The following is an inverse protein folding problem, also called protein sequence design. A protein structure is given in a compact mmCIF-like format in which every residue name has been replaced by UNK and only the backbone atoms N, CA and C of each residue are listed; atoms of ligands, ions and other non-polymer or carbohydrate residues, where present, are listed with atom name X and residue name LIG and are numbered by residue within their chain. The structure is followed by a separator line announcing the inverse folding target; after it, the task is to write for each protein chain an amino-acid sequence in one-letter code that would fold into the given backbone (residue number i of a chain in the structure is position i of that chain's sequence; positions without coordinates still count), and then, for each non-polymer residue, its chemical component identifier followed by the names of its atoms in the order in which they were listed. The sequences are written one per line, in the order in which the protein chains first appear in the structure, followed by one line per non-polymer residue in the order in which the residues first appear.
data_IF_238683904592
#
_entry.id   IF_238683904592
#
_cell.length_a   1.000
_cell.length_b   1.000
_cell.length_c   1.000
_cell.angle_alpha   90.00
_cell.angle_beta   90.00
_cell.angle_gamma   90.00
#
_symmetry.space_group_name_H-M   'P 1'
#
loop_
_entity.id
_entity.type
_entity.pdbx_description
1 polymer ?
#
# COMPACT_ATOMS: atom_id res chain seq x y z
N UNK A 1 3.87 1.01 -9.58
CA UNK A 1 3.00 -0.14 -8.84
C UNK A 1 4.11 -1.33 -9.10
N UNK A 2 5.02 -1.28 -10.44
CA UNK A 2 6.11 -2.64 -10.36
C UNK A 2 7.37 -2.05 -9.21
N UNK A 3 7.25 -1.56 -8.19
CA UNK A 3 8.17 -1.64 -7.59
C UNK A 3 7.71 -2.39 -6.19
N UNK A 4 6.60 -1.79 -5.56
CA UNK A 4 5.76 -2.11 -4.92
C UNK A 4 5.51 -3.62 -4.80
N UNK A 5 5.30 -4.05 -6.14
CA UNK A 5 5.24 -5.71 -6.24
C UNK A 5 6.43 -6.42 -6.27
N UNK A 6 7.54 -5.59 -6.90
CA UNK A 6 8.68 -6.07 -6.49
C UNK A 6 9.32 -6.02 -4.86
N UNK A 7 8.83 -5.04 -3.73
CA UNK A 7 9.03 -4.91 -3.01
C UNK A 7 8.28 -6.51 -2.06
N UNK A 8 7.06 -6.71 -2.27
CA UNK A 8 5.81 -7.61 -1.76
C UNK A 8 6.20 -8.71 -2.00
N UNK A 9 6.72 -8.91 -3.34
CA UNK A 9 7.85 -10.78 -4.06
C UNK A 9 8.59 -10.68 -2.87
N UNK A 10 9.59 -9.78 -2.46
CA UNK A 10 10.62 -10.42 -1.44
C UNK A 10 10.74 -11.18 -0.74
N UNK A 11 9.13 -10.46 -0.24
CA UNK A 11 8.85 -11.10 1.45
C UNK A 11 7.77 -12.24 1.04
N UNK A 12 7.79 -12.87 -0.20
CA UNK A 12 6.70 -14.08 -0.49
C UNK A 12 5.49 -13.67 -0.77
N UNK A 13 5.16 -11.90 -0.93
CA UNK A 13 3.54 -11.90 -1.03
C UNK A 13 3.37 -11.42 -2.26
N UNK A 14 2.86 -11.99 -3.21
CA UNK A 14 2.55 -12.16 -4.32
C UNK A 14 0.92 -11.48 -4.35
N UNK A 15 1.52 -10.09 -4.75
CA UNK A 15 0.22 -8.92 -5.18
C UNK A 15 -0.50 -8.91 -6.80
N UNK A 16 -1.17 -9.05 -6.90
CA UNK A 16 -2.27 -9.44 -7.92
C UNK A 16 -3.11 -7.78 -8.20
N UNK A 17 -2.59 -6.98 -8.53
CA UNK A 17 -2.98 -5.87 -9.53
C UNK A 17 -4.62 -6.64 -10.03
N UNK A 18 -5.28 -5.89 -9.62
CA UNK A 18 -7.03 -5.60 -9.76
C UNK A 18 -7.73 -4.44 -10.84
N UNK A 19 -7.30 -3.40 -10.04
CA UNK A 19 -7.62 -1.74 -10.32
C UNK A 19 -6.77 -0.65 -10.09
N UNK A 20 -6.59 0.01 -10.74
CA UNK A 20 -5.89 1.75 -10.23
C UNK A 20 -6.61 2.87 -10.61
N UNK A 21 -7.20 3.52 -10.19
CA UNK A 21 -7.56 4.75 -10.36
C UNK A 21 -7.35 6.01 -9.25
N UNK A 22 -7.46 7.36 -10.12
CA UNK A 22 -7.46 8.81 -9.16
C UNK A 22 -8.39 8.26 -8.64
N UNK A 23 -8.18 8.96 -7.08
CA UNK A 23 -8.86 8.89 -5.70
C UNK A 23 -9.26 10.39 -5.14
N UNK A 24 -8.64 11.65 -6.06
CA UNK A 24 -8.21 13.10 -5.88
C UNK A 24 -7.38 13.62 -6.72
N UNK A 25 -7.48 15.41 -6.48
CA UNK A 25 -5.82 15.71 -7.35
C UNK A 25 -4.69 15.40 -6.48
N UNK A 26 -4.77 15.05 -5.24
CA UNK A 26 -3.89 14.46 -4.63
C UNK A 26 -3.45 13.30 -4.30
N UNK A 27 -4.14 12.36 -4.75
CA UNK A 27 -4.81 10.77 -4.18
C UNK A 27 -4.92 9.63 -5.76
N UNK A 28 -4.31 8.65 -5.80
CA UNK A 28 -4.43 7.22 -6.42
C UNK A 28 -4.78 6.24 -5.57
N UNK A 29 -5.80 5.93 -5.90
CA UNK A 29 -5.72 4.25 -5.21
C UNK A 29 -5.85 2.90 -6.11
N UNK A 30 -5.10 1.81 -5.53
CA UNK A 30 -4.88 0.42 -5.86
C UNK A 30 -5.60 -0.89 -5.00
N UNK A 31 -6.35 -1.47 -6.06
CA UNK A 31 -7.00 -2.52 -5.47
C UNK A 31 -6.59 -3.65 -5.76
N UNK A 32 -5.96 -4.69 -4.81
CA UNK A 32 -5.12 -5.85 -5.47
C UNK A 32 -5.67 -7.30 -4.08
N UNK A 33 -5.14 -8.29 -4.15
CA UNK A 33 -5.40 -9.07 -3.63
C UNK A 33 -3.81 -9.76 -3.00
N UNK A 34 -3.58 -10.44 -2.48
CA UNK A 34 -2.26 -11.31 -1.78
C UNK A 34 -2.90 -12.37 -1.61
N UNK A 35 -2.55 -14.07 -1.83
CA UNK A 35 -3.35 -14.89 -1.42
C UNK A 35 -4.97 -14.82 -0.82
N UNK A 36 -5.64 -14.43 -1.92
CA UNK A 36 -6.63 -14.03 -2.24
C UNK A 36 -7.14 -12.98 -1.29
N UNK A 37 -6.80 -12.32 -0.39
CA UNK A 37 -7.30 -11.22 0.44
C UNK A 37 -7.26 -10.09 -0.28
N UNK A 38 -8.31 -9.35 -0.15
CA UNK A 38 -8.45 -8.28 -0.52
C UNK A 38 -8.01 -6.88 0.04
N UNK A 39 -6.69 -6.36 -0.90
CA UNK A 39 -5.74 -5.18 0.05
C UNK A 39 -6.25 -3.95 -1.31
N UNK A 40 -6.23 -2.90 -0.58
CA UNK A 40 -6.11 -1.59 -1.11
C UNK A 40 -4.70 -0.64 -0.77
N UNK A 41 -4.04 0.19 -1.66
CA UNK A 41 -3.25 1.05 -1.59
C UNK A 41 -3.55 1.78 -1.84
N UNK A 42 -3.21 3.16 -0.89
CA UNK A 42 -3.19 4.70 -1.21
C UNK A 42 -2.04 4.92 -1.41
N UNK A 43 -2.51 6.25 -2.53
CA UNK A 43 -0.87 7.03 -3.05
C UNK A 43 -1.86 8.57 -2.67
N UNK A 44 -0.44 9.34 -1.78
CA UNK A 44 -0.93 10.44 -1.36
C UNK A 44 0.09 11.38 -1.16
N UNK A 45 -0.12 12.52 -1.78
CA UNK A 45 0.78 13.47 -1.59
C UNK A 45 0.01 14.49 -0.89
N UNK A 46 1.03 15.05 0.59
CA UNK A 46 0.56 16.09 1.48
C UNK A 46 1.08 17.50 0.92
N UNK A 47 -0.15 18.31 0.73
CA UNK A 47 0.37 19.13 -0.14
C UNK A 47 1.11 20.43 0.93
N UNK A 48 0.76 20.22 2.43
CA UNK A 48 1.50 20.93 3.24
C UNK A 48 2.74 21.17 3.27
N UNK A 49 3.64 19.59 2.72
CA UNK A 49 5.07 19.43 2.95
C UNK A 49 5.34 18.96 2.10
N UNK A 50 4.48 18.88 0.88
CA UNK A 50 4.67 18.07 -0.54
C UNK A 50 5.74 16.44 -0.69
N UNK A 51 5.42 16.18 0.63
CA UNK A 51 5.28 14.28 0.95
C UNK A 51 4.90 13.55 0.24
N UNK A 52 5.35 12.41 -0.27
CA UNK A 52 4.25 11.20 -0.41
C UNK A 52 4.59 10.17 0.07
N UNK A 53 3.32 9.53 0.79
CA UNK A 53 2.90 8.53 1.67
C UNK A 53 2.06 7.55 0.87
N UNK A 54 2.66 6.22 1.21
CA UNK A 54 2.01 4.81 0.46
C UNK A 54 1.36 4.15 1.90
N UNK A 55 0.23 3.98 1.71
CA UNK A 55 -0.45 2.85 2.67
C UNK A 55 -1.19 1.55 2.47
N UNK A 56 -0.74 0.44 3.01
CA UNK A 56 -1.44 -0.61 2.86
C UNK A 56 -2.82 -0.80 3.95
N UNK A 57 -3.82 -1.10 3.11
CA UNK A 57 -4.92 -1.21 3.71
C UNK A 57 -5.94 -2.94 3.42
N UNK A 58 -6.61 -3.55 4.54
CA UNK A 58 -7.58 -4.08 4.05
C UNK A 58 -8.54 -3.69 3.56
N UNK A 59 -8.94 -4.12 2.63
CA UNK A 59 -9.79 -2.96 1.36
C UNK A 59 -11.43 -3.35 2.63
N UNK A 60 -11.65 -4.46 3.19
CA UNK A 60 -13.10 -4.99 3.76
C UNK A 60 -12.85 -4.16 5.66
N UNK A 61 -11.93 -3.43 6.00
CA UNK A 61 -11.76 -3.12 7.35
C UNK A 61 -11.60 -0.75 7.25
N UNK A 62 -11.02 -1.33 5.88
CA UNK A 62 -10.59 0.29 5.65
C UNK A 62 -9.91 1.39 6.82
N UNK A 63 -8.73 0.31 7.11
CA UNK A 63 -8.47 0.63 8.72
C UNK A 63 -6.83 -0.02 8.14
N UNK A 64 -5.66 1.45 8.40
CA UNK A 64 -4.13 0.95 7.77
C UNK A 64 -3.86 0.04 9.12
N UNK A 65 -2.80 -0.59 9.14
CA UNK A 65 -2.86 -1.37 10.80
C UNK A 65 -1.11 -1.03 10.70
N UNK A 66 -0.25 -0.68 9.56
CA UNK A 66 0.85 -0.26 9.47
C UNK A 66 0.95 1.51 10.04
N UNK A 67 2.07 2.13 10.74
CA UNK A 67 2.22 3.63 10.41
C UNK A 67 2.71 3.97 9.09
N UNK A 68 1.69 5.06 8.78
CA UNK A 68 2.39 5.94 7.14
C UNK A 68 3.52 6.14 7.24
N UNK A 69 4.70 5.70 5.82
CA UNK A 69 5.66 6.10 6.08
C UNK A 69 5.81 7.17 4.88
N UNK A 70 5.94 8.45 5.02
CA UNK A 70 6.25 9.61 4.05
C UNK A 70 7.59 10.21 4.04
N UNK A 71 7.50 10.70 2.73
CA UNK A 71 9.24 10.74 2.02
C UNK A 71 8.91 11.72 1.06
N UNK A 72 10.30 12.25 0.56
CA UNK A 72 9.89 13.01 -0.72
C UNK A 72 9.55 12.61 -2.23
N UNK A 73 9.69 11.36 -2.32
CA UNK A 73 9.08 10.60 -3.41
C UNK A 73 8.00 9.59 -3.02
N UNK A 74 7.23 8.81 -3.94
CA UNK A 74 6.89 7.97 -4.18
C UNK A 74 7.86 6.40 -3.69
N UNK A 75 9.03 6.43 -4.47
CA UNK A 75 9.40 5.22 -4.45
C UNK A 75 10.49 4.96 -3.37
N UNK A 76 10.75 6.42 -2.41
CA UNK A 76 11.54 6.66 -0.64
C UNK A 76 10.52 6.33 0.30
N UNK A 77 8.84 6.34 0.04
CA UNK A 77 8.43 6.05 0.62
C UNK A 77 8.01 4.57 0.77
N UNK A 78 7.77 3.82 -0.48
CA UNK A 78 7.88 2.28 -0.57
C UNK A 78 9.02 1.39 -0.59
N UNK A 79 10.16 2.20 -0.50
CA UNK A 79 11.34 1.45 -0.13
C UNK A 79 11.90 1.62 1.67
N UNK A 80 10.83 2.47 2.14
CA UNK A 80 11.39 3.01 3.37
C UNK A 80 9.79 1.87 4.28
N UNK A 81 8.93 1.53 3.38
CA UNK A 81 7.61 1.15 4.13
C UNK A 81 8.47 -0.39 4.68
N UNK A 82 7.65 -0.77 6.14
CA UNK A 82 7.76 -2.24 6.59
C UNK A 82 6.62 -2.96 6.24
N UNK A 83 7.00 -3.53 4.68
CA UNK A 83 5.93 -4.01 3.96
C UNK A 83 5.44 -5.04 4.33
N UNK A 84 6.65 -6.32 5.52
CA UNK A 84 6.41 -7.44 5.95
C UNK A 84 5.66 -6.97 7.71
N UNK A 85 5.95 -6.22 8.47
CA UNK A 85 4.80 -5.83 9.33
C UNK A 85 3.69 -5.43 8.63
N UNK A 86 3.44 -4.57 7.46
CA UNK A 86 2.47 -4.30 7.30
C UNK A 86 1.29 -5.49 6.87
N UNK A 87 2.04 -6.62 6.19
CA UNK A 87 1.25 -7.38 5.67
C UNK A 87 0.94 -8.54 6.99
N UNK A 88 1.69 -8.48 8.36
CA UNK A 88 1.39 -9.42 9.10
C UNK A 88 0.40 -8.49 9.86
N UNK A 89 0.28 -7.20 10.26
CA UNK A 89 -0.61 -6.45 10.62
C UNK A 89 -2.17 -6.38 10.58
N UNK A 90 -1.92 -6.95 8.52
CA UNK A 90 -3.38 -6.81 8.11
C UNK A 90 -3.47 -8.43 8.58
N UNK A 91 -4.30 -8.62 9.72
CA UNK A 91 -4.78 -9.74 9.99
C UNK A 91 -5.25 -10.50 8.81
N UNK A 92 -4.78 -10.77 8.11
CA UNK A 92 -5.23 -12.23 6.50
C UNK A 92 -5.97 -13.16 7.80
N UNK A 93 -7.06 -12.74 8.54
CA UNK A 93 -7.94 -14.40 8.89
C UNK A 93 -8.06 -14.99 7.77
N UNK A 94 -8.15 -15.82 7.53
CA UNK A 94 -8.24 -16.69 6.50
C UNK A 94 -10.18 -17.17 6.30
N UNK A 95 -10.71 -17.03 5.55
CA UNK A 95 -12.17 -16.96 4.92
C UNK A 95 -13.29 -17.79 5.69
#
# INVERSE_FOLDING_TARGET
MDLIIAQLAQIGAEFVLSLSQPAGPFSAIALGSIDGHHLRLDFLIEPATSLCAVRLFDARKNDSPAPQVAAPTFEEAIEKDAWAEAIEALTLEAP
#
